data_IF_297471861445
#
_entry.id   IF_297471861445
#
_cell.length_a   1.000
_cell.length_b   1.000
_cell.length_c   1.000
_cell.angle_alpha   90.00
_cell.angle_beta   90.00
_cell.angle_gamma   90.00
#
_symmetry.space_group_name_H-M   'P 1'
#
loop_
_entity.id
_entity.type
_entity.pdbx_description
1 polymer ?
#
# COMPACT_ATOMS: atom_id res chain seq x y z
N UNK A 1 -1.70 7.19 11.82
CA UNK A 1 -0.92 6.80 12.29
C UNK A 1 -0.26 7.29 13.81
N UNK A 2 0.36 7.47 14.27
CA UNK A 2 0.84 7.67 15.46
C UNK A 2 2.30 8.34 15.68
N UNK A 3 2.57 9.49 16.30
CA UNK A 3 4.16 10.07 16.42
C UNK A 3 5.06 9.96 17.61
N UNK A 4 5.79 9.21 16.73
CA UNK A 4 6.94 9.19 17.95
C UNK A 4 7.95 9.87 18.33
N UNK A 5 8.11 11.01 19.23
CA UNK A 5 8.66 11.95 19.31
C UNK A 5 10.37 11.66 19.54
N UNK A 6 10.36 10.20 20.44
CA UNK A 6 11.78 9.63 20.52
C UNK A 6 12.70 9.17 19.15
N UNK A 7 11.78 7.96 18.37
CA UNK A 7 11.99 7.62 17.22
C UNK A 7 12.32 8.89 16.23
N UNK A 8 11.09 9.75 16.39
CA UNK A 8 10.93 10.76 15.15
C UNK A 8 10.03 9.70 13.59
N UNK A 9 9.58 9.05 14.50
CA UNK A 9 9.02 8.27 12.96
C UNK A 9 7.36 8.12 13.38
N UNK A 10 6.82 8.01 12.52
CA UNK A 10 4.89 7.28 12.22
C UNK A 10 5.12 6.47 12.20
N UNK A 11 4.50 5.48 12.95
CA UNK A 11 3.82 4.34 13.16
C UNK A 11 2.70 3.73 12.03
N UNK A 12 3.21 2.68 11.55
CA UNK A 12 2.57 1.98 10.14
C UNK A 12 1.21 2.24 10.45
N UNK A 13 0.62 1.98 9.34
CA UNK A 13 -1.01 1.27 9.19
C UNK A 13 -0.68 -0.20 8.83
N UNK A 14 -1.29 -1.06 9.63
CA UNK A 14 -1.62 -2.69 8.57
C UNK A 14 -3.00 -3.10 8.51
N UNK A 15 -3.27 -4.02 7.69
CA UNK A 15 -4.87 -4.39 7.62
C UNK A 15 -4.41 -5.35 6.65
N UNK A 16 -5.17 -6.74 7.06
CA UNK A 16 -5.41 -7.85 6.75
C UNK A 16 -6.16 -7.66 5.52
N UNK A 17 -6.05 -8.55 4.52
CA UNK A 17 -7.34 -8.89 3.59
C UNK A 17 -7.71 -10.09 2.94
N UNK A 18 -8.69 -10.63 2.57
CA UNK A 18 -9.20 -12.18 1.88
C UNK A 18 -8.60 -11.44 0.71
N UNK A 19 -7.87 -12.04 -0.25
CA UNK A 19 -7.48 -11.70 -1.36
C UNK A 19 -8.34 -13.32 -2.71
N UNK A 20 -9.30 -13.04 -3.38
CA UNK A 20 -9.55 -14.44 -4.51
C UNK A 20 -9.75 -14.36 -5.93
N UNK A 21 -9.22 -14.59 -6.62
CA UNK A 21 -9.64 -14.64 -7.89
C UNK A 21 -9.39 -16.19 -8.27
N UNK A 22 -10.54 -16.49 -9.08
CA UNK A 22 -10.98 -17.76 -9.42
C UNK A 22 -10.12 -18.16 -11.36
N UNK A 23 -10.23 -17.17 -11.71
CA UNK A 23 -9.69 -17.18 -13.11
C UNK A 23 -8.26 -16.37 -13.67
N UNK A 24 -7.23 -16.52 -12.73
CA UNK A 24 -6.38 -15.60 -13.01
C UNK A 24 -5.16 -15.38 -11.65
N UNK A 25 -3.82 -13.98 -12.27
CA UNK A 25 -3.57 -13.33 -10.77
C UNK A 25 -4.74 -11.73 -10.38
N UNK A 26 -4.01 -11.67 -9.24
CA UNK A 26 -4.40 -10.09 -9.04
C UNK A 26 -3.47 -9.38 -9.28
N UNK A 27 -3.50 -7.96 -9.46
CA UNK A 27 -2.56 -6.95 -9.30
C UNK A 27 -3.06 -5.54 -9.45
N UNK A 28 -2.13 -5.02 -8.10
CA UNK A 28 -2.89 -3.47 -7.89
C UNK A 28 -1.46 -2.58 -8.00
N UNK A 29 -2.37 -1.35 -7.82
CA UNK A 29 -1.19 -0.38 -7.73
C UNK A 29 -1.93 0.72 -6.97
N UNK A 30 -1.62 2.03 -6.98
CA UNK A 30 -2.04 3.34 -6.31
C UNK A 30 -2.01 4.20 -7.71
N UNK A 31 -3.48 4.70 -7.76
CA UNK A 31 -3.70 5.82 -8.38
C UNK A 31 -3.00 7.33 -7.55
N UNK A 32 -2.59 7.46 -8.47
CA UNK A 32 -1.86 9.35 -8.04
C UNK A 32 -0.84 8.96 -7.33
N UNK A 33 -0.33 9.95 -6.17
CA UNK A 33 0.47 9.69 -5.14
C UNK A 33 -0.35 9.24 -3.81
N UNK A 34 0.60 8.68 -3.16
CA UNK A 34 0.59 8.22 -1.69
C UNK A 34 1.59 9.23 -0.55
N UNK A 35 0.86 10.64 -0.33
CA UNK A 35 1.00 11.83 0.83
C UNK A 35 0.36 11.53 1.80
N UNK A 36 0.74 11.83 2.65
CA UNK A 36 0.20 12.89 3.93
C UNK A 36 0.21 14.34 3.40
N UNK A 37 -0.43 15.17 3.50
CA UNK A 37 -0.47 16.52 3.61
C UNK A 37 -0.76 17.19 4.11
N UNK A 38 0.38 18.37 4.77
CA UNK A 38 0.27 19.59 5.95
C UNK A 38 0.65 20.71 5.44
N UNK A 39 1.69 21.62 6.06
CA UNK A 39 2.48 22.56 5.30
C UNK A 39 3.08 21.87 3.98
N UNK A 40 3.93 20.73 4.79
CA UNK A 40 5.01 19.67 3.76
C UNK A 40 3.94 18.95 3.71
N UNK A 41 4.42 17.72 2.21
CA UNK A 41 3.95 16.88 2.48
C UNK A 41 4.98 15.71 2.87
N UNK A 42 4.39 14.53 3.44
CA UNK A 42 5.25 13.29 3.91
C UNK A 42 4.80 12.43 3.12
N UNK A 43 6.11 11.95 2.03
CA UNK A 43 5.48 10.69 1.85
C UNK A 43 5.39 9.73 2.25
N UNK A 44 4.30 8.41 1.99
CA UNK A 44 4.04 7.18 2.29
C UNK A 44 4.36 6.44 1.12
N UNK A 45 5.00 5.36 1.80
CA UNK A 45 4.94 3.81 1.16
C UNK A 45 3.67 3.04 1.42
N UNK A 46 3.13 2.04 0.51
CA UNK A 46 2.42 1.15 0.38
C UNK A 46 3.02 -0.26 -0.56
N UNK A 47 2.54 -0.66 0.55
CA UNK A 47 3.27 -2.43 -0.06
C UNK A 47 1.72 -3.30 0.36
N UNK A 48 1.39 -3.75 -0.78
CA UNK A 48 0.38 -5.09 -0.32
C UNK A 48 1.04 -6.42 -0.60
N UNK A 49 0.70 -7.73 0.31
CA UNK A 49 1.29 -9.04 0.07
C UNK A 49 3.05 -8.88 -0.32
N UNK A 50 3.40 -8.31 0.82
CA UNK A 50 5.21 -7.64 0.48
C UNK A 50 5.75 -7.20 -0.76
N UNK A 51 4.17 -6.64 -1.81
CA UNK A 51 5.09 -5.88 -3.08
C UNK A 51 4.89 -4.52 -3.00
N UNK A 52 5.76 -3.78 -3.04
CA UNK A 52 5.71 -2.22 -3.08
C UNK A 52 4.56 -1.71 -4.35
N UNK A 53 3.89 -1.14 -4.01
CA UNK A 53 2.66 -0.49 -4.94
C UNK A 53 3.23 0.86 -5.60
N UNK A 54 2.78 1.35 -6.96
CA UNK A 54 3.38 2.34 -7.49
C UNK A 54 2.32 2.66 -8.58
N UNK A 55 2.45 3.69 -9.58
CA UNK A 55 1.03 3.83 -10.28
C UNK A 55 0.81 3.06 -11.45
N UNK A 56 1.85 2.07 -11.77
CA UNK A 56 1.78 0.53 -12.73
C UNK A 56 1.15 -0.42 -11.63
N UNK A 57 0.11 -1.06 -12.36
CA UNK A 57 -0.16 -2.53 -11.86
C UNK A 57 1.71 -3.65 -11.40
N UNK A 58 0.82 -4.10 -10.29
CA UNK A 58 2.07 -4.80 -10.34
C UNK A 58 1.66 -6.07 -9.80
N UNK A 59 2.02 -7.48 -10.12
CA UNK A 59 0.97 -8.75 -9.75
C UNK A 59 1.49 -8.79 -8.33
N UNK A 60 0.33 -8.95 -7.32
CA UNK A 60 0.39 -8.78 -5.99
C UNK A 60 0.04 -10.54 -5.36
N UNK A 61 -1.08 -10.91 -6.29
CA UNK A 61 -1.02 -12.52 -5.59
C UNK A 61 -1.14 -13.44 -6.88
N UNK A 62 -0.63 -14.11 -6.88
CA UNK A 62 -0.66 -15.04 -8.41
C UNK A 62 -1.92 -16.21 -8.71
N UNK A 63 -1.48 -16.83 -10.10
CA UNK A 63 -3.09 -17.18 -10.24
C UNK A 63 -3.20 -19.08 -9.07
N UNK A 64 -1.90 -19.08 -8.99
CA UNK A 64 -2.27 -20.56 -7.81
C UNK A 64 -3.01 -20.14 -6.43
N UNK A 65 -2.29 -19.08 -5.84
CA UNK A 65 -2.66 -18.77 -4.77
C UNK A 65 -3.69 -17.99 -4.35
N UNK A 66 -4.13 -17.37 -5.53
CA UNK A 66 -5.52 -16.35 -5.98
C UNK A 66 -6.97 -17.25 -5.82
N UNK A 67 -6.45 -18.75 -6.54
CA UNK A 67 -7.56 -19.55 -6.86
C UNK A 67 -8.47 -20.17 -5.65
N UNK A 68 -7.56 -20.58 -4.71
CA UNK A 68 -8.35 -21.31 -3.58
C UNK A 68 -8.66 -19.67 -2.32
N UNK A 69 -7.81 -18.95 -2.56
CA UNK A 69 -7.70 -17.54 -1.67
C UNK A 69 -6.57 -17.66 -0.84
N UNK A 70 -6.30 -16.51 -0.68
CA UNK A 70 -5.38 -16.06 0.32
C UNK A 70 -5.34 -15.36 1.19
N UNK A 71 -4.76 -14.67 2.01
CA UNK A 71 -4.65 -14.11 2.88
C UNK A 71 -3.82 -12.72 2.55
N UNK A 72 -3.71 -11.57 2.72
CA UNK A 72 -2.50 -10.43 2.12
C UNK A 72 -2.52 -9.19 3.35
N UNK A 73 -1.24 -8.99 3.77
CA UNK A 73 -1.28 -7.70 4.41
C UNK A 73 -1.41 -6.50 3.81
N UNK A 74 -2.08 -5.43 4.08
CA UNK A 74 -1.86 -3.86 3.60
C UNK A 74 -0.72 -3.50 4.45
N UNK A 75 0.67 -2.99 3.97
CA UNK A 75 1.26 -1.79 4.92
C UNK A 75 1.79 -0.65 4.29
N UNK A 76 1.60 0.49 5.06
CA UNK A 76 1.95 1.71 5.06
C UNK A 76 2.41 2.17 5.70
N UNK A 77 3.72 2.82 5.12
CA UNK A 77 4.20 3.44 6.17
C UNK A 77 5.14 5.06 6.06
N UNK A 78 5.69 5.71 6.83
CA UNK A 78 6.45 6.88 6.26
C UNK A 78 7.77 6.37 6.41
N UNK A 79 8.53 6.46 5.57
CA UNK A 79 9.94 5.60 5.07
C UNK A 79 10.93 6.61 5.95
N UNK A 80 10.61 7.91 6.12
CA UNK A 80 11.63 8.59 6.71
C UNK A 80 11.14 9.13 8.10
N UNK A 81 12.18 9.46 9.27
CA UNK A 81 11.90 10.52 10.07
C UNK A 81 11.49 11.80 10.15
N UNK A 82 10.43 12.36 10.50
CA UNK A 82 9.73 13.25 10.77
C UNK A 82 10.87 14.49 11.46
N UNK A 83 10.99 15.30 10.49
CA UNK A 83 11.88 16.44 10.91
C UNK A 83 10.77 17.38 11.69
N UNK A 84 11.52 19.13 12.16
CA UNK A 84 10.78 19.75 13.05
C UNK A 84 9.68 20.39 12.17
N UNK A 85 10.22 20.85 11.10
CA UNK A 85 9.47 21.42 9.72
C UNK A 85 8.72 20.71 9.11
N UNK A 86 8.23 19.62 9.54
CA UNK A 86 6.99 18.70 9.00
C UNK A 86 6.24 18.71 10.37
N UNK A 87 6.12 19.54 11.50
CA UNK A 87 4.87 19.75 12.50
C UNK A 87 3.73 19.83 11.91
N UNK A 88 2.35 19.48 12.56
CA UNK A 88 0.89 19.63 12.42
C UNK A 88 0.12 18.80 12.02
N UNK A 89 -0.54 19.01 11.88
CA UNK A 89 -1.81 18.05 11.43
C UNK A 89 -1.82 17.78 9.96
N UNK A 90 -2.04 16.49 9.55
CA UNK A 90 -1.43 16.18 8.15
C UNK A 90 -2.74 14.98 8.22
N UNK A 91 -3.02 15.12 6.78
CA UNK A 91 -4.62 14.29 5.94
C UNK A 91 -3.83 13.27 4.82
N UNK A 92 -4.45 12.57 4.94
CA UNK A 92 -3.83 11.59 3.40
C UNK A 92 -5.13 10.47 2.99
N UNK A 93 -5.61 11.04 1.79
CA UNK A 93 -6.37 10.05 0.88
C UNK A 93 -5.56 9.34 -0.38
N UNK A 94 -5.82 8.54 -0.86
CA UNK A 94 -5.15 7.86 -1.87
C UNK A 94 -6.01 6.24 -2.53
N UNK A 95 -6.26 6.08 -3.55
CA UNK A 95 -6.93 4.89 -3.90
C UNK A 95 -5.87 3.77 -4.25
N UNK A 96 -6.11 2.49 -3.37
CA UNK A 96 -5.27 1.42 -4.45
C UNK A 96 -6.47 0.38 -5.50
N UNK A 97 -6.04 0.36 -5.98
CA UNK A 97 -6.94 -0.27 -7.37
C UNK A 97 -6.69 -1.78 -7.16
N UNK A 98 -7.58 -2.83 -7.84
CA UNK A 98 -6.94 -4.15 -7.70
C UNK A 98 -7.86 -4.64 -9.19
N UNK A 99 -6.92 -4.87 -9.70
CA UNK A 99 -7.52 -6.00 -10.93
C UNK A 99 -7.23 -7.25 -11.02
N UNK A 100 -7.92 -7.71 -11.39
CA UNK A 100 -8.19 -8.88 -11.95
C UNK A 100 -7.92 -9.55 -13.68
N UNK A 101 -6.39 -10.27 -12.96
CA UNK A 101 -5.61 -10.38 -14.53
C UNK A 101 -5.92 -11.63 -15.04
N UNK A 102 -6.29 -12.14 -16.68
CA UNK A 102 -6.92 -13.51 -16.70
C UNK A 102 -5.64 -14.11 -16.74
N UNK A 103 -6.00 -15.67 -16.80
CA UNK A 103 -4.70 -16.42 -17.52
C UNK A 103 -4.69 -16.35 -19.02
N UNK A 104 -3.51 -16.67 -18.62
CA UNK A 104 -2.86 -16.68 -20.70
C UNK A 104 -2.96 -18.08 -21.33
N UNK A 105 -4.03 -18.45 -21.56
CA UNK A 105 -3.66 -19.96 -22.20
C UNK A 105 -2.72 -19.62 -23.85
N UNK A 106 -1.60 -20.03 -23.85
CA UNK A 106 -0.88 -20.54 -25.26
C UNK A 106 -1.77 -21.66 -25.88
#
# INVERSE_FOLDING_TARGET
MHYNPVTKKLSPVRQIFDVKNTDGSVHAYVEGNSWLHGKYSIPVVVVFNNVLLHQLPQEVVDDATSTPGTTAEMHIFAPFPITPSLSGLYTGNFTVVFDAVPRVSL
#
